data_IF_151634917338
#
_entry.id   IF_151634917338
#
_cell.length_a   1.000
_cell.length_b   1.000
_cell.length_c   1.000
_cell.angle_alpha   90.00
_cell.angle_beta   90.00
_cell.angle_gamma   90.00
#
_symmetry.space_group_name_H-M   'P 1'
#
loop_
_entity.id
_entity.type
_entity.pdbx_description
1 polymer ?
#
# COMPACT_ATOMS: atom_id res chain seq x y z
N UNK A 1 1.30 -13.74 2.70
CA UNK A 1 -0.35 -13.87 4.06
C UNK A 1 -1.47 -14.58 3.39
N UNK A 2 -2.56 -15.78 3.70
CA UNK A 2 -3.53 -15.97 3.51
C UNK A 2 -4.78 -15.07 3.71
N UNK A 3 -4.36 -13.92 2.64
CA UNK A 3 -5.68 -12.60 2.98
C UNK A 3 -6.77 -13.17 2.46
N UNK A 4 -7.66 -12.47 3.63
CA UNK A 4 -9.37 -12.63 2.75
C UNK A 4 -9.71 -11.62 1.37
N UNK A 5 -10.28 -12.43 1.23
CA UNK A 5 -11.16 -11.17 -0.24
C UNK A 5 -11.28 -10.05 0.13
N UNK A 6 -12.18 -9.72 1.90
CA UNK A 6 -12.69 -8.22 2.45
C UNK A 6 -11.13 -7.74 2.68
N UNK A 7 -10.19 -8.36 3.22
CA UNK A 7 -9.16 -7.36 3.35
C UNK A 7 -8.14 -7.61 2.88
N UNK A 8 -7.95 -7.98 1.45
CA UNK A 8 -7.69 -7.65 0.20
C UNK A 8 -8.23 -6.35 -0.18
N UNK A 9 -9.18 -6.29 -0.25
CA UNK A 9 -10.30 -5.20 -1.11
C UNK A 9 -9.85 -3.84 -0.07
N UNK A 10 -9.90 -4.34 1.18
CA UNK A 10 -9.76 -3.01 2.02
C UNK A 10 -8.38 -2.51 2.15
N UNK A 11 -7.15 -3.05 1.93
CA UNK A 11 -5.98 -2.76 1.70
C UNK A 11 -5.75 -1.96 0.45
N UNK A 12 -6.37 -2.56 -0.53
CA UNK A 12 -6.30 -2.11 -2.11
C UNK A 12 -6.87 -0.59 -2.03
N UNK A 13 -8.04 -0.12 -1.13
CA UNK A 13 -8.76 1.21 -1.05
C UNK A 13 -7.81 1.85 -0.50
N UNK A 14 -7.58 1.47 0.86
CA UNK A 14 -6.22 2.11 1.28
C UNK A 14 -5.00 2.84 0.57
N UNK A 15 -4.26 1.77 -0.16
CA UNK A 15 -3.11 1.91 -1.53
C UNK A 15 -3.77 3.47 -1.92
N UNK A 16 -4.83 2.92 -2.75
CA UNK A 16 -5.54 3.59 -4.05
C UNK A 16 -5.62 5.12 -3.35
N UNK A 17 -6.41 5.30 -2.28
CA UNK A 17 -6.48 6.78 -1.63
C UNK A 17 -4.95 7.61 -0.76
N UNK A 18 -4.10 6.47 -0.87
CA UNK A 18 -2.83 7.39 -0.42
C UNK A 18 -1.97 7.77 -2.16
N UNK A 19 -1.70 6.74 -2.97
CA UNK A 19 -1.60 7.33 -4.35
C UNK A 19 -2.11 8.55 -4.81
N UNK A 20 -3.46 9.20 -4.13
CA UNK A 20 -4.55 10.08 -4.81
C UNK A 20 -3.47 11.24 -4.35
N UNK A 21 -2.77 11.16 -2.92
CA UNK A 21 -1.93 12.30 -2.48
C UNK A 21 -0.74 12.61 -2.09
N UNK A 22 -0.29 11.61 -2.24
CA UNK A 22 1.09 10.95 -2.30
C UNK A 22 1.80 10.68 -4.32
N UNK A 23 2.28 11.84 -4.49
CA UNK A 23 3.11 11.41 -6.13
C UNK A 23 4.16 10.41 -5.84
N UNK A 24 4.76 10.09 -4.85
CA UNK A 24 5.78 9.32 -4.87
C UNK A 24 5.63 8.07 -4.90
N UNK A 25 4.49 8.05 -3.80
CA UNK A 25 4.29 6.62 -3.84
C UNK A 25 3.34 6.17 -4.67
N UNK A 26 2.33 7.04 -5.41
CA UNK A 26 1.76 6.62 -6.80
C UNK A 26 2.44 6.11 -8.09
N UNK A 27 3.94 6.41 -8.09
CA UNK A 27 4.81 5.84 -9.17
C UNK A 27 4.99 4.78 -8.57
N UNK A 28 5.25 4.23 -7.24
CA UNK A 28 5.98 3.29 -7.04
C UNK A 28 4.47 2.21 -7.06
N UNK A 29 3.35 2.35 -6.49
CA UNK A 29 1.89 1.66 -6.66
C UNK A 29 1.61 1.02 -7.80
N UNK A 30 1.73 2.12 -9.05
CA UNK A 30 1.16 1.86 -10.56
C UNK A 30 2.48 1.19 -11.07
N UNK A 31 3.81 0.58 -10.14
CA UNK A 31 4.86 0.04 -10.74
C UNK A 31 4.12 -1.56 -10.16
N UNK A 32 3.58 -2.61 -11.52
CA UNK A 32 3.39 -3.79 -11.57
C UNK A 32 3.91 -5.26 -11.26
N UNK A 33 5.35 -4.43 -11.85
CA UNK A 33 6.49 -5.84 -10.96
C UNK A 33 6.63 -5.76 -9.17
N UNK A 34 6.12 -4.82 -8.65
CA UNK A 34 5.87 -5.14 -7.42
C UNK A 34 4.72 -5.66 -6.78
N UNK A 35 5.07 -6.48 -5.98
CA UNK A 35 3.87 -7.01 -4.90
C UNK A 35 3.22 -6.31 -3.70
N UNK A 36 1.95 -6.52 -3.96
CA UNK A 36 1.02 -5.63 -2.89
C UNK A 36 2.06 -5.95 -1.77
N UNK A 37 2.40 -6.96 -0.98
CA UNK A 37 2.89 -7.60 -0.02
C UNK A 37 4.14 -6.35 0.11
N UNK A 38 4.89 -5.92 -0.90
CA UNK A 38 6.03 -4.79 -0.20
C UNK A 38 5.23 -3.52 -0.44
N UNK A 39 4.27 -3.02 -0.76
CA UNK A 39 3.31 -1.91 -0.55
C UNK A 39 3.19 -1.83 0.76
N UNK A 40 2.54 -2.89 1.38
CA UNK A 40 2.12 -3.00 2.82
C UNK A 40 3.46 -2.78 3.70
N UNK A 41 4.46 -3.85 3.55
CA UNK A 41 5.63 -3.44 4.39
C UNK A 41 6.17 -2.19 4.24
N UNK A 42 6.03 -1.61 3.27
CA UNK A 42 6.57 -0.24 3.18
C UNK A 42 5.50 1.20 4.13
N UNK A 43 4.28 0.71 4.03
CA UNK A 43 3.13 1.42 5.09
C UNK A 43 3.25 0.94 6.32
N UNK A 44 3.47 -0.24 6.83
CA UNK A 44 4.13 -0.89 8.00
C UNK A 44 5.38 -0.20 8.75
N UNK A 45 6.64 0.38 8.06
CA UNK A 45 7.71 0.89 8.20
C UNK A 45 7.69 2.38 7.54
N UNK A 46 7.21 2.66 7.38
CA UNK A 46 7.11 4.29 7.35
C UNK A 46 5.97 5.03 8.65
N UNK A 47 4.86 4.01 8.92
CA UNK A 47 3.79 4.88 9.81
C UNK A 47 4.55 4.55 11.14
N UNK A 48 5.90 3.98 11.41
CA UNK A 48 6.38 4.18 12.78
C UNK A 48 7.21 5.45 12.60
N UNK A 49 7.79 5.94 11.82
CA UNK A 49 7.96 7.12 11.95
C UNK A 49 7.13 8.51 12.14
N UNK A 50 5.92 8.41 12.50
CA UNK A 50 5.06 9.32 13.34
C UNK A 50 4.36 9.21 14.37
N UNK A 51 5.57 9.04 15.79
CA UNK A 51 4.63 8.67 17.00
C UNK A 51 5.63 9.88 17.56
#
# INVERSE_FOLDING_TARGET
MKSTAYFSRTILTHLEQRASIDPLFAQSFANLDKNIDDCVLWIAIHNTHYA
#
